data_IF_031511542510
#
_entry.id   IF_031511542510
#
_cell.length_a   1.000
_cell.length_b   1.000
_cell.length_c   1.000
_cell.angle_alpha   90.00
_cell.angle_beta   90.00
_cell.angle_gamma   90.00
#
_symmetry.space_group_name_H-M   'P 1'
#
loop_
_entity.id
_entity.type
_entity.pdbx_description
1 polymer ?
#
# COMPACT_ATOMS: atom_id res chain seq x y z
N UNK A 1 10.89 -35.93 4.07
CA UNK A 1 10.95 -35.32 4.54
C UNK A 1 10.07 -33.51 4.18
N UNK A 2 8.66 -33.20 4.01
CA UNK A 2 8.30 -32.02 3.66
C UNK A 2 8.60 -30.90 4.88
N UNK A 3 9.57 -30.19 4.95
CA UNK A 3 9.92 -29.43 5.48
C UNK A 3 8.60 -28.33 5.13
N UNK A 4 7.39 -27.95 6.14
CA UNK A 4 6.77 -27.17 5.96
C UNK A 4 7.61 -25.81 6.35
N UNK A 5 7.79 -24.98 5.03
CA UNK A 5 8.68 -23.64 5.13
C UNK A 5 7.08 -22.65 5.82
N UNK A 6 8.35 -22.01 7.29
CA UNK A 6 7.23 -21.07 7.51
C UNK A 6 6.64 -19.98 7.20
N UNK A 7 5.28 -20.27 7.34
CA UNK A 7 4.30 -19.24 6.44
C UNK A 7 4.83 -17.77 6.82
N UNK A 8 5.71 -17.21 6.11
CA UNK A 8 6.25 -15.87 5.96
C UNK A 8 5.22 -15.09 5.65
N UNK A 9 4.49 -14.87 6.70
CA UNK A 9 3.43 -12.93 6.33
C UNK A 9 4.55 -12.31 6.36
N UNK A 10 3.71 -11.64 4.87
CA UNK A 10 4.67 -10.01 4.86
C UNK A 10 4.51 -8.81 6.06
N UNK A 11 4.72 -8.25 6.47
CA UNK A 11 4.89 -7.00 7.32
C UNK A 11 3.93 -5.86 6.61
N UNK A 12 3.83 -6.27 5.11
CA UNK A 12 3.09 -4.95 5.12
C UNK A 12 1.58 -5.48 4.39
N UNK A 13 0.73 -5.22 4.03
CA UNK A 13 -0.93 -5.20 3.26
C UNK A 13 -1.15 -4.33 2.47
N UNK A 14 -1.31 -4.32 1.28
CA UNK A 14 -1.56 -3.50 -0.05
C UNK A 14 -2.75 -2.99 -0.12
N UNK A 15 -3.41 -1.90 -0.18
CA UNK A 15 -4.81 -1.24 0.13
C UNK A 15 -4.92 -1.03 -1.54
N UNK A 16 -3.89 -0.38 -2.15
CA UNK A 16 -3.68 -0.11 -3.60
C UNK A 16 -2.41 -0.81 -4.08
N UNK A 17 -2.21 -1.23 -5.28
CA UNK A 17 -0.94 -1.61 -6.27
C UNK A 17 -1.73 -1.24 -7.74
N UNK A 18 -1.05 -0.03 -8.47
CA UNK A 18 -1.60 0.13 -9.72
C UNK A 18 -1.17 -1.20 -10.64
N UNK A 19 -0.20 -1.45 -10.56
CA UNK A 19 0.47 -2.25 -11.31
C UNK A 19 0.05 -3.75 -11.27
N UNK A 20 -0.73 -3.99 -10.21
CA UNK A 20 -1.19 -5.46 -10.36
C UNK A 20 -2.96 -5.46 -10.40
N UNK A 21 -2.89 -4.53 -11.36
CA UNK A 21 -4.70 -3.94 -12.02
C UNK A 21 -4.68 -4.92 -13.71
N UNK A 22 -5.18 -5.51 -14.15
CA UNK A 22 -4.80 -6.02 -15.13
C UNK A 22 -6.38 -4.71 -16.09
N UNK A 23 -7.06 -4.91 -15.79
CA UNK A 23 -8.18 -3.50 -16.20
C UNK A 23 -8.03 -2.23 -16.12
N UNK A 24 -9.04 -1.79 -16.75
CA UNK A 24 -8.93 0.05 -16.27
C UNK A 24 -8.63 0.56 -14.69
N UNK A 25 -7.98 1.26 -14.26
CA UNK A 25 -7.89 1.36 -13.09
C UNK A 25 -9.03 2.48 -12.66
N UNK A 26 -9.66 2.99 -13.73
CA UNK A 26 -11.34 3.81 -13.50
C UNK A 26 -10.73 5.13 -12.96
N UNK A 27 -9.48 5.27 -12.98
CA UNK A 27 -8.95 6.65 -12.23
C UNK A 27 -9.27 8.07 -13.09
N UNK A 28 -9.77 9.05 -12.54
CA UNK A 28 -10.46 10.18 -13.17
C UNK A 28 -9.38 11.57 -13.31
N UNK A 29 -9.19 11.78 -14.96
CA UNK A 29 -8.35 12.97 -15.30
C UNK A 29 -9.11 13.95 -15.48
N UNK A 30 -8.95 15.51 -14.87
CA UNK A 30 -9.25 16.57 -15.29
C UNK A 30 -8.00 17.99 -15.66
N UNK A 31 -8.06 18.01 -16.55
CA UNK A 31 -8.89 18.25 -17.31
C UNK A 31 -8.89 17.28 -18.25
N UNK A 32 -9.52 16.58 -18.95
CA UNK A 32 -9.50 15.59 -20.18
C UNK A 32 -8.07 15.10 -20.90
N UNK A 33 -8.06 16.46 -21.04
CA UNK A 33 -5.98 16.38 -22.11
C UNK A 33 -4.88 16.34 -21.22
N UNK A 34 -5.46 16.66 -19.64
CA UNK A 34 -4.06 16.66 -18.91
C UNK A 34 -3.42 15.39 -18.91
N UNK A 35 -3.88 14.55 -17.54
CA UNK A 35 -3.37 13.44 -17.66
C UNK A 35 -3.77 12.36 -18.47
N UNK A 36 -3.16 11.59 -18.96
CA UNK A 36 -3.39 10.44 -19.96
C UNK A 36 -2.84 9.03 -19.69
N UNK A 37 -4.11 8.38 -19.86
CA UNK A 37 -3.84 6.60 -19.30
C UNK A 37 -2.50 5.53 -20.58
N UNK A 38 -1.65 5.51 -20.62
CA UNK A 38 -0.78 4.48 -21.26
C UNK A 38 -0.82 3.13 -20.84
N UNK A 39 -0.86 2.50 -21.74
CA UNK A 39 -0.49 1.01 -21.87
C UNK A 39 0.94 0.60 -21.88
N UNK A 40 1.91 0.59 -20.87
CA UNK A 40 3.04 0.18 -20.76
C UNK A 40 3.38 -1.43 -20.39
N UNK A 41 4.63 -1.88 -20.46
CA UNK A 41 4.89 -3.10 -19.96
C UNK A 41 6.16 -3.06 -18.93
N UNK A 42 6.07 -3.70 -18.21
CA UNK A 42 7.44 -3.40 -16.88
C UNK A 42 8.42 -4.72 -17.08
N UNK A 43 9.22 -4.67 -16.34
CA UNK A 43 10.53 -5.65 -16.64
C UNK A 43 10.37 -7.11 -16.86
N UNK A 44 8.72 -7.68 -16.32
CA UNK A 44 8.62 -8.90 -16.46
C UNK A 44 7.96 -9.32 -17.65
N UNK A 45 7.64 -8.19 -18.39
CA UNK A 45 6.62 -7.82 -19.75
C UNK A 45 5.37 -7.91 -19.79
N UNK A 46 4.92 -7.68 -17.67
CA UNK A 46 3.62 -7.83 -17.66
C UNK A 46 2.91 -6.43 -18.39
N UNK A 47 1.65 -6.04 -18.75
CA UNK A 47 1.12 -4.93 -18.83
C UNK A 47 0.94 -4.09 -17.44
N UNK A 48 1.20 -2.53 -18.02
CA UNK A 48 1.30 -2.42 -16.49
C UNK A 48 0.41 -0.95 -17.31
N UNK A 49 -0.61 -0.21 -16.34
CA UNK A 49 -0.90 1.22 -16.35
C UNK A 49 -0.42 2.19 -16.15
N UNK A 50 0.50 3.21 -17.25
CA UNK A 50 1.28 4.18 -16.50
C UNK A 50 0.00 5.75 -16.70
N UNK A 51 0.11 7.10 -15.84
CA UNK A 51 -0.52 8.04 -16.52
C UNK A 51 0.71 9.04 -16.70
N UNK A 52 0.92 9.84 -17.55
CA UNK A 52 1.51 10.39 -18.45
C UNK A 52 0.62 12.15 -18.53
N UNK A 53 1.97 13.44 -17.90
CA UNK A 53 1.25 14.25 -18.33
C UNK A 53 2.77 15.35 -18.88
N UNK A 54 2.50 16.06 -19.68
CA UNK A 54 3.63 16.63 -20.56
C UNK A 54 3.41 18.31 -21.11
N UNK A 55 2.70 18.81 -20.37
CA UNK A 55 2.28 20.08 -21.13
C UNK A 55 3.12 21.33 -20.81
N UNK A 56 4.40 21.51 -20.77
CA UNK A 56 5.26 22.45 -20.47
C UNK A 56 5.24 23.38 -21.28
N UNK A 57 4.64 23.58 -21.90
CA UNK A 57 4.83 24.72 -23.13
C UNK A 57 3.66 26.33 -22.81
N UNK A 58 2.22 25.47 -22.32
CA UNK A 58 1.47 26.32 -21.28
C UNK A 58 1.58 26.74 -20.18
N UNK A 59 0.77 28.13 -20.12
CA UNK A 59 0.84 28.48 -18.58
C UNK A 59 -0.09 28.21 -18.27
N UNK A 60 -0.20 28.61 -16.62
CA UNK A 60 -1.15 28.53 -15.55
C UNK A 60 -1.95 26.46 -15.89
N UNK A 61 -0.94 25.83 -16.15
CA UNK A 61 -1.20 24.47 -15.83
C UNK A 61 -1.92 23.85 -14.78
N UNK A 62 -2.64 23.40 -14.48
CA UNK A 62 -3.64 22.48 -13.01
C UNK A 62 -4.04 21.08 -13.71
N UNK A 63 -3.29 20.32 -13.70
CA UNK A 63 -3.75 18.81 -14.02
C UNK A 63 -4.06 18.10 -12.86
N UNK A 64 -5.42 17.12 -13.17
CA UNK A 64 -5.78 16.46 -11.86
C UNK A 64 -6.03 15.18 -12.33
N UNK A 65 -5.44 14.02 -11.39
CA UNK A 65 -5.46 13.07 -11.58
C UNK A 65 -6.05 12.34 -9.91
N UNK A 66 -7.41 11.42 -10.23
CA UNK A 66 -7.88 11.45 -8.69
C UNK A 66 -7.75 9.79 -8.97
N UNK A 67 -7.48 9.15 -7.71
CA UNK A 67 -7.73 7.44 -7.96
C UNK A 67 -9.07 6.91 -7.71
N UNK A 68 -9.67 5.98 -7.57
CA UNK A 68 -10.36 5.77 -7.21
C UNK A 68 -10.56 5.82 -4.94
N UNK A 69 -11.26 5.45 -4.60
CA UNK A 69 -11.91 5.18 -3.04
C UNK A 69 -10.91 3.91 -2.48
N UNK A 70 -9.84 4.10 -1.46
CA UNK A 70 -9.31 3.49 -1.02
C UNK A 70 -9.48 3.10 0.56
N UNK A 71 -10.27 1.76 0.50
CA UNK A 71 -10.47 1.42 2.22
C UNK A 71 -9.44 1.53 2.84
N UNK A 72 -9.01 1.77 4.00
CA UNK A 72 -7.90 1.60 4.93
C UNK A 72 -8.01 0.28 5.76
N UNK A 73 -8.64 -0.74 5.76
CA UNK A 73 -8.92 -1.83 6.26
C UNK A 73 -8.44 -1.81 7.93
N UNK A 74 -8.89 -0.39 8.55
CA UNK A 74 -8.71 -0.19 9.83
C UNK A 74 -7.26 0.18 10.09
N UNK A 75 -6.30 0.58 8.66
CA UNK A 75 -5.07 1.07 8.86
C UNK A 75 -4.83 2.51 9.59
N UNK A 76 -4.52 3.06 10.73
CA UNK A 76 -4.66 4.66 11.24
C UNK A 76 -2.94 5.35 10.42
N UNK A 77 -2.01 4.32 9.90
CA UNK A 77 -1.36 4.93 9.00
C UNK A 77 -1.14 4.20 7.60
N UNK A 78 -0.82 4.96 6.36
CA UNK A 78 -0.45 4.67 5.10
C UNK A 78 0.41 4.42 4.74
N UNK A 79 1.56 4.11 3.80
CA UNK A 79 2.50 4.54 2.80
C UNK A 79 2.14 4.50 1.53
N UNK A 80 2.44 5.52 0.48
CA UNK A 80 2.18 6.02 -0.40
C UNK A 80 4.20 5.64 -1.13
N UNK A 81 3.68 4.60 -1.72
CA UNK A 81 4.84 4.55 -2.49
C UNK A 81 4.77 5.10 -4.68
N UNK A 82 5.51 5.89 -4.79
CA UNK A 82 5.14 6.71 -6.12
C UNK A 82 6.48 6.06 -6.89
N UNK A 83 6.64 5.53 -7.85
CA UNK A 83 7.32 5.11 -8.56
C UNK A 83 7.23 6.22 -10.07
N UNK A 84 8.10 6.67 -10.62
CA UNK A 84 7.24 8.16 -11.56
C UNK A 84 8.63 8.37 -12.41
N UNK A 85 8.53 8.56 -14.15
CA UNK A 85 9.89 9.15 -14.42
C UNK A 85 9.60 10.84 -14.47
N UNK A 86 10.41 11.41 -14.75
CA UNK A 86 10.43 13.26 -14.92
C UNK A 86 11.68 13.52 -15.93
N UNK A 87 11.10 14.18 -16.78
CA UNK A 87 12.34 15.02 -17.81
C UNK A 87 12.47 16.43 -17.11
N UNK A 88 14.27 16.76 -17.40
CA UNK A 88 14.38 18.04 -16.97
C UNK A 88 14.08 18.86 -18.15
N UNK A 89 13.75 20.04 -17.33
CA UNK A 89 13.50 21.02 -18.34
C UNK A 89 14.36 22.26 -18.86
N UNK A 90 15.42 21.67 -18.78
CA UNK A 90 16.48 22.15 -19.66
C UNK A 90 16.78 21.53 -21.11
N UNK A 91 16.33 20.11 -20.89
CA UNK A 91 16.12 18.89 -22.28
C UNK A 91 14.75 19.43 -23.08
N UNK A 92 13.53 20.50 -22.37
CA UNK A 92 12.85 20.50 -23.43
C UNK A 92 13.22 22.23 -24.18
N UNK A 93 12.86 22.28 -25.62
CA UNK A 93 12.57 23.04 -26.41
C UNK A 93 11.48 23.97 -26.17
N UNK A 94 11.67 24.93 -25.68
CA UNK A 94 10.38 26.17 -25.50
C UNK A 94 9.68 26.26 -24.01
N UNK A 95 9.90 25.42 -23.41
CA UNK A 95 9.38 25.75 -21.98
C UNK A 95 9.87 26.13 -20.89
N UNK A 96 11.13 27.41 -21.36
CA UNK A 96 11.39 28.14 -20.48
C UNK A 96 10.83 28.91 -20.02
N UNK A 97 10.48 28.86 -18.93
CA UNK A 97 10.16 29.94 -17.55
C UNK A 97 8.52 29.03 -17.55
N UNK A 98 7.88 28.08 -17.72
CA UNK A 98 6.88 27.80 -17.81
C UNK A 98 6.81 25.85 -16.98
N UNK A 99 8.00 25.40 -17.52
CA UNK A 99 8.29 23.93 -17.21
C UNK A 99 8.34 23.99 -15.74
N UNK A 100 8.00 22.94 -14.88
CA UNK A 100 8.11 22.52 -13.49
C UNK A 100 8.64 20.96 -13.22
N UNK A 101 9.67 20.38 -12.58
CA UNK A 101 10.35 19.56 -11.96
C UNK A 101 9.68 19.00 -10.69
N UNK A 102 8.46 19.22 -10.84
CA UNK A 102 7.95 18.85 -9.66
C UNK A 102 6.26 18.47 -9.86
N UNK A 103 5.25 17.54 -9.08
CA UNK A 103 4.34 17.63 -9.21
C UNK A 103 3.98 17.65 -7.28
N UNK A 104 2.28 17.68 -7.32
CA UNK A 104 1.69 17.79 -6.16
C UNK A 104 1.02 16.61 -5.58
N UNK A 105 1.04 15.83 -4.26
CA UNK A 105 0.11 15.12 -3.99
C UNK A 105 -0.63 15.18 -3.04
N UNK A 106 -1.69 14.90 -2.99
CA UNK A 106 -2.94 15.35 -2.13
C UNK A 106 -3.56 13.95 -1.93
N UNK A 107 -4.72 13.84 -0.66
CA UNK A 107 -5.33 13.32 -0.30
C UNK A 107 -6.95 14.09 0.27
N UNK A 108 -7.76 13.05 0.33
CA UNK A 108 -9.27 13.41 0.69
C UNK A 108 -10.15 12.19 1.27
N UNK A 109 -10.07 12.08 3.12
CA UNK A 109 -10.52 11.36 3.80
C UNK A 109 -12.32 11.34 3.54
N UNK A 110 -12.72 9.96 3.70
CA UNK A 110 -14.21 9.79 3.85
C UNK A 110 -14.55 8.55 3.82
N UNK A 111 -16.12 8.18 4.67
CA UNK A 111 -16.67 7.10 5.20
C UNK A 111 -17.25 6.45 3.41
N UNK A 112 -17.40 6.61 2.53
CA UNK A 112 -17.94 6.35 1.16
C UNK A 112 -19.01 6.84 0.99
N UNK A 113 -20.20 7.87 1.42
CA UNK A 113 -21.26 7.52 1.93
C UNK A 113 -21.27 9.26 0.97
N UNK A 114 -20.53 9.89 0.95
CA UNK A 114 -20.26 11.05 0.24
C UNK A 114 -20.37 11.46 -1.33
N UNK A 115 -19.49 10.38 -2.04
CA UNK A 115 -19.78 10.41 -3.30
C UNK A 115 -21.15 9.90 -4.14
N UNK A 116 -21.84 9.44 -3.27
CA UNK A 116 -22.96 8.86 -4.31
C UNK A 116 -23.97 10.04 -4.18
N UNK A 117 -23.96 10.50 -3.07
CA UNK A 117 -24.95 12.13 -2.79
C UNK A 117 -24.78 13.28 -3.65
N UNK A 118 -23.58 12.78 -4.70
CA UNK A 118 -24.20 14.35 -5.83
C UNK A 118 -23.99 13.91 -7.34
N UNK A 119 -25.16 12.84 -7.50
CA UNK A 119 -25.91 12.77 -8.76
C UNK A 119 -27.33 13.32 -9.00
N UNK A 120 -28.06 13.77 -7.30
CA UNK A 120 -29.10 14.03 -7.44
C UNK A 120 -29.56 15.41 -7.02
N UNK A 121 -29.69 16.34 -7.42
CA UNK A 121 -30.69 17.85 -7.71
C UNK A 121 -30.73 18.58 -6.16
N UNK A 122 -29.96 19.43 -6.18
CA UNK A 122 -30.56 20.70 -4.97
C UNK A 122 -31.58 21.19 -5.58
N UNK A 123 -32.31 21.06 -3.96
CA UNK A 123 -33.80 21.97 -3.88
C UNK A 123 -34.03 23.47 -4.18
N UNK A 124 -33.54 23.97 -5.15
CA UNK A 124 -33.79 25.42 -5.67
C UNK A 124 -32.76 26.02 -6.82
N UNK A 125 -33.52 25.30 -8.06
CA UNK A 125 -33.36 25.91 -9.34
C UNK A 125 -32.40 26.40 -9.78
N UNK A 126 -31.59 26.68 -9.31
CA UNK A 126 -29.90 27.43 -9.48
C UNK A 126 -28.94 26.03 -10.05
N UNK A 127 -28.65 25.64 -11.23
CA UNK A 127 -27.80 24.60 -11.55
C UNK A 127 -26.21 25.06 -11.25
N UNK A 128 -25.69 24.34 -10.27
CA UNK A 128 -24.27 25.02 -10.65
C UNK A 128 -23.30 24.25 -11.29
N UNK A 129 -22.61 24.97 -11.79
CA UNK A 129 -21.50 24.68 -12.99
C UNK A 129 -20.67 23.67 -12.76
N UNK A 130 -20.20 22.78 -13.78
CA UNK A 130 -19.30 21.98 -13.59
C UNK A 130 -18.46 22.28 -12.82
N UNK A 131 -17.63 23.33 -13.52
CA UNK A 131 -16.60 23.88 -12.76
C UNK A 131 -16.13 24.54 -10.92
N UNK A 132 -17.85 24.52 -10.95
CA UNK A 132 -18.52 24.82 -9.44
C UNK A 132 -18.17 23.90 -8.98
N UNK A 133 -18.64 22.79 -9.10
CA UNK A 133 -18.95 21.38 -8.55
C UNK A 133 -17.41 21.04 -8.36
N UNK A 134 -16.40 21.06 -9.23
CA UNK A 134 -14.95 20.31 -9.37
C UNK A 134 -14.35 21.58 -8.34
N UNK A 135 -14.57 23.07 -8.14
CA UNK A 135 -13.91 23.24 -6.84
C UNK A 135 -13.66 23.10 -6.01
N UNK A 136 -15.32 22.93 -5.72
CA UNK A 136 -15.78 22.32 -4.53
C UNK A 136 -15.33 20.59 -4.21
N UNK A 137 -15.02 20.18 -5.09
CA UNK A 137 -14.30 18.61 -4.86
C UNK A 137 -13.33 18.86 -4.45
N UNK A 138 -12.10 19.99 -5.24
CA UNK A 138 -10.68 19.67 -5.27
C UNK A 138 -10.60 20.67 -3.98
N UNK A 139 -11.45 21.72 -3.57
CA UNK A 139 -11.70 22.24 -2.11
C UNK A 139 -11.43 21.00 -0.60
N UNK A 140 -11.72 19.88 -1.03
CA UNK A 140 -11.51 18.74 -0.22
C UNK A 140 -10.56 18.01 0.01
N UNK A 141 -9.47 18.32 -0.34
CA UNK A 141 -8.68 17.69 -0.27
C UNK A 141 -7.33 18.56 0.01
N UNK A 142 -6.29 17.91 1.18
CA UNK A 142 -5.62 18.16 1.40
C UNK A 142 -4.00 17.48 1.14
N UNK A 143 -3.31 19.14 0.39
CA UNK A 143 -2.09 18.53 0.19
C UNK A 143 -1.07 17.87 1.18
N UNK A 144 -0.48 16.43 0.58
CA UNK A 144 0.45 15.96 1.48
C UNK A 144 2.01 16.76 1.07
N UNK A 145 2.87 16.87 0.08
CA UNK A 145 3.56 17.25 -0.05
C UNK A 145 3.72 17.49 -1.84
N UNK A 146 5.08 18.27 -2.00
CA UNK A 146 5.26 18.11 -3.01
C UNK A 146 6.22 17.53 -3.69
N UNK A 147 5.95 16.70 -4.88
CA UNK A 147 7.39 15.49 -5.11
C UNK A 147 8.23 15.99 -5.87
N UNK A 148 9.28 15.48 -5.82
CA UNK A 148 10.50 16.18 -6.70
C UNK A 148 11.31 15.12 -7.38
N UNK A 149 11.49 14.71 -8.06
CA UNK A 149 12.79 13.67 -8.95
C UNK A 149 14.18 13.85 -8.51
N UNK A 150 14.92 12.86 -7.12
CA UNK A 150 15.98 12.50 -7.34
C UNK A 150 17.38 12.42 -8.56
N UNK A 151 16.51 11.97 -9.30
CA UNK A 151 17.00 11.89 -11.10
C UNK A 151 15.83 12.34 -12.38
N UNK A 152 16.37 13.31 -12.84
CA UNK A 152 15.61 13.62 -13.84
C UNK A 152 16.47 13.07 -15.20
N UNK A 153 16.04 12.47 -16.45
CA UNK A 153 16.29 11.95 -17.83
C UNK A 153 15.97 13.60 -18.92
N UNK A 154 17.61 13.70 -19.40
CA UNK A 154 17.47 14.34 -20.63
C UNK A 154 17.66 13.78 -21.89
N UNK A 155 17.60 14.94 -23.16
CA UNK A 155 17.87 14.27 -24.35
C UNK A 155 18.58 13.54 -24.76
N UNK A 156 19.72 13.58 -23.99
CA UNK A 156 21.11 12.36 -24.11
C UNK A 156 20.72 11.19 -23.21
N UNK A 157 19.93 11.09 -22.44
CA UNK A 157 19.47 9.61 -22.08
C UNK A 157 18.06 9.17 -22.75
N UNK A 158 17.20 9.75 -23.44
CA UNK A 158 16.69 9.54 -24.35
C UNK A 158 17.15 9.08 -25.40
N UNK A 159 18.10 8.90 -26.36
CA UNK A 159 19.30 9.16 -27.56
C UNK A 159 19.91 7.52 -26.62
N UNK A 160 20.01 7.16 -25.56
CA UNK A 160 20.53 5.82 -25.07
C UNK A 160 19.22 4.66 -24.31
N UNK A 161 18.19 5.30 -24.91
CA UNK A 161 16.81 4.59 -24.69
C UNK A 161 16.93 4.54 -23.20
N UNK A 162 17.71 5.20 -21.80
CA UNK A 162 17.44 5.30 -20.26
C UNK A 162 16.51 6.26 -19.68
N UNK A 163 15.30 5.43 -19.20
CA UNK A 163 14.76 6.26 -18.64
C UNK A 163 15.20 6.31 -17.03
N UNK A 164 14.92 7.31 -16.16
CA UNK A 164 15.14 7.23 -14.95
C UNK A 164 14.01 7.41 -13.99
N UNK A 165 14.23 5.83 -13.37
CA UNK A 165 12.74 5.73 -12.88
C UNK A 165 13.08 6.31 -11.02
N UNK A 166 12.41 7.03 -10.56
CA UNK A 166 12.18 7.70 -9.04
C UNK A 166 11.49 6.88 -8.21
N UNK A 167 11.50 6.80 -6.74
CA UNK A 167 10.71 6.26 -6.14
C UNK A 167 10.63 6.89 -4.73
N UNK A 168 9.33 7.55 -4.56
CA UNK A 168 9.33 8.65 -3.26
C UNK A 168 8.13 7.62 -2.28
N UNK A 169 8.33 8.01 -1.13
CA UNK A 169 7.63 7.37 -0.49
C UNK A 169 6.91 8.09 0.89
N UNK A 170 5.56 8.23 0.96
CA UNK A 170 4.94 9.22 1.90
C UNK A 170 4.28 8.27 3.00
N UNK A 171 4.05 9.12 3.90
CA UNK A 171 2.94 8.51 4.68
C UNK A 171 1.93 9.40 5.08
N UNK A 172 0.25 8.62 5.26
CA UNK A 172 -0.34 9.52 6.01
C UNK A 172 -1.01 8.96 7.34
N UNK A 173 -1.62 9.66 8.00
CA UNK A 173 -1.87 9.09 9.07
C UNK A 173 -1.87 10.51 10.72
N UNK A 174 -2.77 10.80 11.10
CA UNK A 174 -3.95 9.49 11.84
C UNK A 174 -4.90 9.39 11.10
N UNK A 175 -5.35 8.23 9.85
CA UNK A 175 -6.52 8.06 9.31
C UNK A 175 -7.54 7.93 10.20
N UNK A 176 -8.34 8.37 10.44
CA UNK A 176 -9.77 8.31 10.86
C UNK A 176 -11.16 7.89 10.48
N UNK A 177 -11.09 7.94 8.74
CA UNK A 177 -12.40 7.78 8.22
C UNK A 177 -12.11 6.34 7.54
N UNK A 178 -13.03 5.38 6.77
CA UNK A 178 -13.25 4.39 6.24
C UNK A 178 -12.01 4.39 4.46
N UNK A 179 -11.96 5.12 4.62
CA UNK A 179 -11.45 5.41 3.11
C UNK A 179 -10.70 6.94 2.58
N UNK A 180 -10.36 6.62 2.05
CA UNK A 180 -9.43 7.99 1.30
C UNK A 180 -9.31 7.71 -0.26
N UNK A 181 -9.04 9.23 -1.21
CA UNK A 181 -8.58 9.20 -2.43
C UNK A 181 -7.30 10.26 -2.37
N UNK A 182 -6.83 9.41 -3.27
CA UNK A 182 -5.75 9.97 -3.77
C UNK A 182 -5.69 11.02 -4.90
N UNK A 183 -4.88 11.82 -4.95
CA UNK A 183 -4.70 12.40 -6.38
C UNK A 183 -3.79 13.38 -6.37
N UNK A 184 -3.24 13.57 -7.72
CA UNK A 184 -2.24 14.20 -8.25
C UNK A 184 -2.44 15.29 -9.12
N UNK A 185 -1.60 16.24 -8.91
CA UNK A 185 -1.57 17.85 -9.50
C UNK A 185 -0.50 17.84 -9.77
N UNK A 186 -0.81 18.06 -11.30
CA UNK A 186 0.74 19.00 -12.54
C UNK A 186 0.52 20.51 -12.44
N UNK A 187 1.21 21.14 -12.23
CA UNK A 187 1.56 22.19 -12.40
C UNK A 187 2.71 23.10 -13.45
N UNK A 188 2.68 21.91 -14.59
CA UNK A 188 3.88 21.93 -15.77
C UNK A 188 4.83 21.60 -15.55
N UNK A 189 4.82 20.22 -15.38
CA UNK A 189 5.83 19.60 -15.43
C UNK A 189 5.60 18.16 -16.35
N UNK A 190 6.64 17.73 -16.71
CA UNK A 190 6.40 16.45 -18.25
C UNK A 190 7.10 15.29 -17.22
N UNK A 191 5.99 14.08 -16.52
CA UNK A 191 5.70 13.00 -15.83
C UNK A 191 5.66 12.05 -16.28
N UNK A 192 5.64 11.10 -16.22
CA UNK A 192 5.03 9.65 -16.37
C UNK A 192 5.00 8.95 -14.62
N UNK A 193 3.81 8.91 -14.51
CA UNK A 193 3.58 8.02 -13.02
C UNK A 193 3.11 6.49 -13.11
N UNK A 194 4.49 6.01 -13.14
CA UNK A 194 4.60 4.42 -13.69
C UNK A 194 3.62 3.63 -12.46
N UNK A 195 3.79 3.50 -10.97
CA UNK A 195 3.11 2.77 -9.95
C UNK A 195 3.06 3.69 -8.70
N UNK A 196 1.65 3.56 -8.38
CA UNK A 196 0.90 3.68 -7.16
C UNK A 196 0.57 2.48 -6.46
N UNK A 197 1.96 2.44 -5.38
CA UNK A 197 1.39 1.37 -4.03
C UNK A 197 1.17 2.11 -3.35
N UNK A 198 0.22 1.60 -2.37
CA UNK A 198 -0.79 2.31 -1.12
C UNK A 198 -0.50 1.00 -0.21
N UNK A 199 0.13 0.86 1.11
CA UNK A 199 -0.06 0.01 1.36
C UNK A 199 0.51 0.39 3.31
N UNK A 200 -0.12 -0.72 3.90
CA UNK A 200 -0.33 -0.48 5.77
C UNK A 200 0.76 -1.65 6.28
N UNK A 201 1.54 -1.32 7.25
CA UNK A 201 2.21 -2.02 7.90
C UNK A 201 1.90 -2.48 8.85
N UNK A 202 1.88 -3.83 9.42
CA UNK A 202 2.06 -4.96 10.41
C UNK A 202 2.43 -5.39 11.51
N UNK A 203 2.42 -6.23 12.22
CA UNK A 203 2.83 -7.11 12.73
C UNK A 203 2.59 -8.42 12.89
N UNK A 204 2.90 -9.36 12.04
CA UNK A 204 2.15 -10.54 11.30
C UNK A 204 1.82 -11.86 12.50
N UNK A 205 1.03 -12.35 12.77
CA UNK A 205 0.71 -13.27 13.46
C UNK A 205 1.83 -14.29 13.58
N UNK A 206 2.56 -14.47 15.21
CA UNK A 206 3.74 -14.96 15.41
C UNK A 206 3.36 -16.23 16.54
N UNK A 207 3.92 -17.19 16.84
CA UNK A 207 4.13 -18.07 17.87
C UNK A 207 5.07 -17.84 18.16
N UNK A 208 5.69 -17.79 19.54
CA UNK A 208 6.60 -17.20 20.32
C UNK A 208 6.49 -17.94 21.67
N UNK A 209 7.42 -18.71 22.33
CA UNK A 209 7.56 -19.00 24.06
C UNK A 209 6.24 -19.51 24.36
N UNK A 210 5.56 -20.68 23.13
CA UNK A 210 4.50 -21.24 23.41
C UNK A 210 3.13 -20.80 23.84
N UNK A 211 3.23 -19.24 22.83
CA UNK A 211 2.48 -18.38 22.79
C UNK A 211 2.05 -17.51 21.40
N UNK A 212 0.83 -17.73 20.94
CA UNK A 212 -0.09 -17.03 19.85
C UNK A 212 -0.39 -15.44 19.73
N UNK A 213 0.36 -14.72 19.16
CA UNK A 213 0.27 -13.27 18.97
C UNK A 213 -0.44 -13.37 17.50
N UNK A 214 -2.08 -12.01 17.97
CA UNK A 214 -2.70 -11.99 16.49
C UNK A 214 -1.96 -11.19 15.66
N UNK A 215 -2.59 -11.10 14.28
CA UNK A 215 -1.92 -10.30 13.44
C UNK A 215 -2.35 -8.76 13.65
N UNK A 216 -1.67 -7.59 14.00
CA UNK A 216 -1.85 -6.77 15.29
C UNK A 216 -1.26 -5.70 14.02
N UNK A 217 -2.24 -4.63 14.07
CA UNK A 217 -2.15 -2.89 13.38
C UNK A 217 -1.47 -2.36 14.07
N UNK A 218 -0.42 -1.50 13.71
CA UNK A 218 0.43 -0.54 14.34
C UNK A 218 -0.69 0.25 14.95
N UNK A 219 -0.17 1.33 16.10
CA UNK A 219 0.08 2.78 16.60
C UNK A 219 0.30 3.87 15.62
N UNK A 220 -0.44 5.03 15.33
CA UNK A 220 -0.54 6.14 14.20
C UNK A 220 0.94 6.81 14.80
N UNK A 221 1.41 7.03 15.97
CA UNK A 221 2.72 7.94 16.46
C UNK A 221 3.88 7.14 15.99
N UNK A 222 4.63 7.95 15.47
CA UNK A 222 6.10 7.32 14.90
C UNK A 222 6.53 6.49 15.87
N UNK A 223 7.02 6.68 16.96
CA UNK A 223 6.86 6.03 18.41
C UNK A 223 6.56 5.25 19.20
N UNK A 224 4.91 5.20 18.82
CA UNK A 224 4.16 4.32 19.68
C UNK A 224 4.28 2.84 19.74
N UNK A 225 4.37 2.02 20.81
CA UNK A 225 4.29 0.45 20.82
C UNK A 225 2.96 -0.12 21.34
N UNK A 226 2.19 -0.94 20.53
CA UNK A 226 0.64 -1.51 20.80
C UNK A 226 1.52 -2.63 21.52
N UNK A 227 1.41 -2.79 22.91
CA UNK A 227 0.86 -3.78 24.06
C UNK A 227 0.44 -4.88 23.28
N UNK A 228 0.50 -5.73 22.99
CA UNK A 228 -0.64 -7.39 22.73
C UNK A 228 -0.24 -8.44 24.11
N UNK A 229 -1.20 -8.68 24.74
CA UNK A 229 -1.66 -10.07 25.41
C UNK A 229 -1.55 -11.10 24.23
N UNK A 230 -0.58 -12.06 24.21
CA UNK A 230 -0.94 -13.23 23.68
C UNK A 230 -1.26 -14.52 24.42
N UNK A 231 -1.74 -15.50 23.90
CA UNK A 231 -2.64 -16.45 24.15
C UNK A 231 -1.98 -17.84 23.92
N UNK A 232 -1.95 -18.81 25.54
CA UNK A 232 -0.87 -20.40 25.33
C UNK A 232 -1.77 -20.68 24.01
N UNK A 233 -0.63 -21.53 23.55
CA UNK A 233 -1.30 -22.24 22.25
C UNK A 233 -1.92 -24.12 23.12
N UNK A 234 -2.37 -24.72 21.94
CA UNK A 234 -3.54 -25.55 23.24
C UNK A 234 -2.58 -26.34 23.92
N UNK A 235 -3.11 -26.74 24.94
CA UNK A 235 -2.57 -27.72 26.36
C UNK A 235 -1.22 -27.41 26.57
N UNK A 236 -1.11 -25.88 26.89
CA UNK A 236 -0.36 -25.30 27.76
C UNK A 236 -0.92 -23.93 28.71
N UNK A 237 0.11 -23.60 29.51
CA UNK A 237 -0.81 -22.44 30.51
C UNK A 237 0.33 -21.30 30.56
N UNK A 238 -0.06 -20.14 31.27
CA UNK A 238 0.77 -18.98 31.36
C UNK A 238 1.77 -19.67 32.60
N UNK A 239 2.70 -19.18 32.84
CA UNK A 239 3.76 -20.10 34.13
C UNK A 239 3.85 -19.27 35.05
N UNK A 240 3.45 -17.44 34.61
CA UNK A 240 3.00 -16.57 35.84
C UNK A 240 2.06 -15.55 35.22
N UNK A 241 2.54 -14.94 34.63
CA UNK A 241 1.35 -14.05 34.10
C UNK A 241 1.24 -13.96 32.42
N UNK A 242 0.17 -13.64 32.07
CA UNK A 242 -0.51 -13.81 30.65
C UNK A 242 1.07 -13.00 29.73
N UNK A 243 1.40 -14.05 28.59
CA UNK A 243 2.49 -13.52 27.58
C UNK A 243 1.89 -12.08 26.80
N UNK A 244 3.29 -11.01 26.66
CA UNK A 244 3.05 -9.96 26.11
C UNK A 244 4.16 -9.86 25.17
N UNK A 245 3.59 -8.94 24.02
CA UNK A 245 4.92 -8.37 23.51
C UNK A 245 4.33 -7.01 22.97
N UNK A 246 5.31 -6.38 22.43
CA UNK A 246 4.99 -5.24 21.59
C UNK A 246 5.42 -4.81 20.14
N UNK A 247 4.29 -4.36 19.50
CA UNK A 247 4.47 -4.24 17.58
C UNK A 247 4.39 -2.92 17.52
N UNK A 248 5.64 -2.74 16.96
CA UNK A 248 6.32 -1.44 16.34
C UNK A 248 5.53 -0.64 15.21
N UNK A 249 5.31 0.32 15.02
CA UNK A 249 5.00 1.07 13.69
C UNK A 249 5.64 0.60 12.66
N UNK A 250 7.06 -0.13 12.58
CA UNK A 250 7.21 -0.69 11.69
C UNK A 250 7.19 -2.34 11.15
N UNK A 251 5.73 -2.51 11.94
CA UNK A 251 5.47 -3.89 12.08
C UNK A 251 6.13 -5.00 12.01
N UNK A 252 7.19 -4.57 13.63
CA UNK A 252 8.11 -5.72 14.02
C UNK A 252 7.44 -5.97 15.36
N UNK A 253 8.04 -7.17 16.03
CA UNK A 253 7.49 -7.82 17.35
C UNK A 253 8.58 -7.48 18.11
N UNK A 254 8.35 -6.65 18.72
CA UNK A 254 9.42 -6.48 20.15
C UNK A 254 9.76 -7.90 20.88
N UNK A 255 10.57 -7.43 21.99
CA UNK A 255 10.82 -8.71 22.57
C UNK A 255 9.90 -8.89 23.52
N UNK A 256 9.43 -10.85 24.28
CA UNK A 256 8.53 -11.00 24.43
C UNK A 256 8.48 -10.78 26.14
N UNK A 257 7.60 -10.84 26.86
CA UNK A 257 7.49 -10.76 28.00
C UNK A 257 6.90 -12.16 28.71
N UNK A 258 7.28 -12.87 29.14
CA UNK A 258 6.88 -13.65 30.38
C UNK A 258 6.43 -14.98 28.86
N UNK A 259 6.06 -16.14 29.03
CA UNK A 259 6.03 -17.24 28.44
C UNK A 259 4.70 -18.10 28.87
N UNK A 260 4.32 -19.14 27.86
CA UNK A 260 3.73 -20.33 28.49
C UNK A 260 4.50 -22.17 28.29
N UNK A 261 3.84 -22.67 29.19
CA UNK A 261 4.39 -23.89 29.40
C UNK A 261 3.63 -25.30 29.15
N UNK A 262 3.66 -26.22 28.40
CA UNK A 262 3.15 -27.14 28.47
C UNK A 262 2.72 -27.91 29.91
N UNK A 263 1.29 -28.20 29.64
CA UNK A 263 0.32 -28.81 30.43
C UNK A 263 1.28 -30.52 31.25
N UNK A 264 1.04 -30.80 32.22
CA UNK A 264 1.61 -32.00 32.29
C UNK A 264 1.11 -33.04 31.52
N UNK A 265 1.97 -33.95 31.08
CA UNK A 265 1.82 -34.99 30.03
C UNK A 265 2.10 -34.76 28.44
N UNK A 266 2.50 -33.31 28.43
CA UNK A 266 2.42 -32.66 26.79
C UNK A 266 3.94 -31.88 27.12
N UNK A 267 4.90 -32.24 26.01
CA UNK A 267 6.69 -32.01 25.51
C UNK A 267 6.03 -30.79 24.32
N UNK A 268 6.82 -29.18 24.45
CA UNK A 268 7.37 -28.61 23.65
C UNK A 268 7.95 -29.35 22.56
N UNK A 269 6.72 -28.81 21.28
CA UNK A 269 7.27 -29.53 19.73
C UNK A 269 6.93 -28.53 18.86
N UNK A 270 8.28 -27.73 17.87
CA UNK A 270 7.90 -26.97 16.75
C UNK A 270 6.85 -25.81 17.56
N UNK A 271 7.06 -25.27 18.50
CA UNK A 271 6.08 -24.26 18.94
C UNK A 271 4.55 -24.73 19.33
N UNK A 272 4.23 -26.20 19.44
CA UNK A 272 3.09 -26.88 20.00
C UNK A 272 2.95 -27.56 21.22
N UNK A 273 2.34 -27.68 21.61
CA UNK A 273 2.82 -28.90 22.84
C UNK A 273 1.71 -30.06 22.78
N UNK A 274 2.28 -31.18 22.20
CA UNK A 274 2.41 -32.78 22.14
C UNK A 274 2.07 -33.57 22.75
N UNK A 275 1.66 -34.42 22.98
CA UNK A 275 1.42 -35.76 24.36
C UNK A 275 2.22 -36.25 24.08
N UNK A 276 3.41 -36.23 25.69
CA UNK A 276 4.37 -37.28 25.65
C UNK A 276 3.88 -39.02 25.28
N UNK A 277 5.05 -38.92 24.09
CA UNK A 277 5.23 -40.78 23.76
C UNK A 277 4.09 -41.36 23.06
N UNK A 278 3.71 -40.65 22.35
CA UNK A 278 2.96 -41.36 21.11
C UNK A 278 3.60 -41.57 20.01
N UNK A 279 4.69 -43.24 19.67
CA UNK A 279 4.82 -43.35 18.64
C UNK A 279 4.29 -43.37 17.33
N UNK A 280 4.28 -42.78 16.52
CA UNK A 280 3.63 -42.64 15.27
C UNK A 280 2.54 -43.48 14.58
N UNK A 281 1.69 -43.44 14.93
CA UNK A 281 0.52 -44.89 14.80
C UNK A 281 0.94 -45.23 13.15
N UNK A 282 1.23 -46.22 12.65
CA UNK A 282 1.77 -46.58 11.46
C UNK A 282 0.50 -46.84 10.51
N UNK A 283 -0.77 -45.83 10.66
CA UNK A 283 -2.06 -45.57 10.04
C UNK A 283 -2.15 -44.56 8.98
N UNK A 284 -0.61 -43.78 9.10
CA UNK A 284 -0.63 -42.42 8.14
C UNK A 284 0.30 -42.61 7.11
N UNK A 285 0.49 -44.41 6.79
CA UNK A 285 1.61 -44.69 5.12
C UNK A 285 0.91 -45.46 4.48
N UNK A 286 0.00 -44.68 3.97
CA UNK A 286 -0.90 -45.05 2.86
C UNK A 286 -1.38 -43.81 2.61
N UNK A 287 -0.38 -44.19 0.95
CA UNK A 287 -0.65 -43.36 0.30
C UNK A 287 0.61 -42.97 -0.87
N UNK A 288 1.16 -44.01 -1.24
CA UNK A 288 2.46 -44.06 -1.69
C UNK A 288 3.03 -45.30 -1.96
N UNK A 289 2.92 -46.25 -2.79
CA UNK A 289 3.62 -47.01 -4.01
C UNK A 289 3.37 -46.75 -5.25
N UNK A 290 3.87 -46.23 -6.11
CA UNK A 290 3.87 -46.39 -7.81
C UNK A 290 3.38 -47.76 -7.94
N UNK A 291 2.53 -48.13 -8.61
CA UNK A 291 2.60 -48.84 -10.07
C UNK A 291 2.98 -48.99 -11.19
N UNK A 292 4.30 -48.45 -11.82
CA UNK A 292 4.43 -48.32 -13.23
C UNK A 292 4.33 -50.05 -13.15
N UNK A 293 3.73 -50.85 -14.09
CA UNK A 293 4.07 -51.78 -15.33
C UNK A 293 2.27 -52.22 -15.50
N UNK A 294 1.57 -51.70 -16.46
CA UNK A 294 1.51 -52.38 -17.65
C UNK A 294 1.00 -51.39 -18.65
#
# INVERSE_FOLDING_TARGET
MLRTAPCFHPLTVNLLDSRSVMGDLGWVAYPKNGWEEIGEVDEDYAPIHTYQVCRVMEQNQNNWLHTNWILTEGAQRVFIELKFTLRDCNSLPGGVGTCKETFNMYYYETDGDEDEMEYGEMRDGTGMTEEEDRAMKESRYIKVDTIAADESFTELDLGDRVMKLNTEVRDLGPLIRKGFYLAFQDLGACIALVSVRVFYKRCPFLVKSLAEFPDTIPGSEASQLVEVVGHCVNNSLPLYEPPRMHCSTEGEWLVPIGKCVCQPGFEEINGSCQVEGIPPSPAALCCSTDSALL
#
